data_IF_746255473587
#
_entry.id   IF_746255473587
#
_cell.length_a   1.000
_cell.length_b   1.000
_cell.length_c   1.000
_cell.angle_alpha   90.00
_cell.angle_beta   90.00
_cell.angle_gamma   90.00
#
_symmetry.space_group_name_H-M   'P 1'
#
loop_
_entity.id
_entity.type
_entity.pdbx_description
1 polymer ?
#
# COMPACT_ATOMS: atom_id res chain seq x y z
N UNK A 1 4.32 -14.10 -12.85
CA UNK A 1 4.27 -15.80 -11.66
C UNK A 1 3.38 -15.80 -11.11
N UNK A 2 2.50 -17.04 -11.07
CA UNK A 2 1.77 -17.44 -10.29
C UNK A 2 2.29 -17.85 -8.98
N UNK A 3 1.30 -16.61 -8.14
CA UNK A 3 1.84 -16.79 -7.01
C UNK A 3 0.99 -17.98 -6.12
N UNK A 4 1.30 -19.20 -5.85
CA UNK A 4 0.86 -20.58 -5.07
C UNK A 4 0.27 -19.94 -3.52
N UNK A 5 -1.13 -20.19 -3.08
CA UNK A 5 -0.99 -20.63 -1.74
C UNK A 5 -0.46 -21.41 -1.10
N UNK A 6 0.44 -21.38 0.07
CA UNK A 6 0.79 -22.31 1.01
C UNK A 6 -0.01 -22.78 1.73
N UNK A 7 -0.16 -23.69 2.41
CA UNK A 7 -1.08 -24.33 3.65
C UNK A 7 -0.37 -23.91 5.16
N UNK A 8 -1.22 -23.20 5.88
CA UNK A 8 -0.84 -22.42 7.70
C UNK A 8 -2.07 -22.88 7.98
N UNK A 9 -2.33 -23.75 8.85
CA UNK A 9 -3.22 -23.94 9.99
C UNK A 9 -3.52 -22.60 11.05
N UNK A 10 -2.28 -21.48 11.11
CA UNK A 10 -2.84 -20.54 11.50
C UNK A 10 -3.62 -19.52 10.75
N UNK A 11 -3.28 -19.24 9.08
CA UNK A 11 -4.01 -18.81 8.56
C UNK A 11 -5.57 -19.40 7.71
N UNK A 12 -5.58 -20.64 8.25
CA UNK A 12 -7.08 -21.54 8.24
C UNK A 12 -8.24 -20.73 9.40
N UNK A 13 -7.28 -21.20 10.93
CA UNK A 13 -7.86 -20.69 12.10
C UNK A 13 -8.25 -19.47 12.08
N UNK A 14 -7.90 -18.32 11.24
CA UNK A 14 -7.58 -17.04 11.72
C UNK A 14 -9.02 -16.62 10.29
N UNK A 15 -8.81 -16.80 9.33
CA UNK A 15 -9.73 -16.88 8.18
C UNK A 15 -11.39 -17.32 8.66
N UNK A 16 -11.52 -18.72 9.38
CA UNK A 16 -12.35 -19.08 9.70
C UNK A 16 -13.18 -17.97 10.76
N UNK A 17 -12.21 -17.26 11.47
CA UNK A 17 -13.10 -16.53 12.76
C UNK A 17 -13.25 -15.01 11.63
N UNK A 18 -12.32 -14.39 11.16
CA UNK A 18 -12.29 -13.52 10.31
C UNK A 18 -14.14 -13.41 9.69
N UNK A 19 -14.43 -14.84 9.13
CA UNK A 19 -15.42 -15.06 8.07
C UNK A 19 -16.57 -15.08 9.00
N UNK A 20 -16.58 -15.42 10.23
CA UNK A 20 -17.39 -15.75 11.27
C UNK A 20 -17.88 -14.31 11.92
N UNK A 21 -16.35 -13.55 12.41
CA UNK A 21 -17.04 -12.31 12.94
C UNK A 21 -17.45 -11.56 11.82
N UNK A 22 -16.86 -11.20 11.50
CA UNK A 22 -17.03 -9.45 10.23
C UNK A 22 -18.09 -9.31 9.83
N UNK A 23 -19.44 -10.33 8.91
CA UNK A 23 -20.77 -10.78 8.34
C UNK A 23 -21.32 -10.30 9.52
N UNK A 24 -21.14 -10.51 11.22
CA UNK A 24 -22.32 -9.75 12.22
C UNK A 24 -22.42 -8.57 12.25
N UNK A 25 -21.53 -8.11 12.25
CA UNK A 25 -21.36 -6.48 11.96
C UNK A 25 -22.02 -5.75 10.80
N UNK A 26 -22.46 -6.47 9.33
CA UNK A 26 -22.21 -6.07 8.81
C UNK A 26 -23.44 -4.94 8.69
N UNK A 27 -23.32 -3.43 8.15
CA UNK A 27 -24.05 -2.16 7.41
C UNK A 27 -24.56 -2.27 5.80
N UNK A 28 -25.23 -2.98 5.46
CA UNK A 28 -26.03 -2.68 3.98
C UNK A 28 -26.04 -1.48 3.40
N UNK A 29 -26.67 -0.48 4.44
CA UNK A 29 -26.75 0.81 3.99
C UNK A 29 -24.99 1.33 3.57
N UNK A 30 -24.48 1.26 4.88
CA UNK A 30 -22.92 2.05 4.68
C UNK A 30 -21.83 1.15 3.92
N UNK A 31 -22.14 -0.41 3.48
CA UNK A 31 -21.92 -1.26 2.54
C UNK A 31 -21.89 -0.12 1.09
N UNK A 32 -23.23 0.28 0.42
CA UNK A 32 -23.68 0.89 -0.26
C UNK A 32 -23.18 2.14 -0.56
N UNK A 33 -22.69 3.37 0.47
CA UNK A 33 -22.14 4.22 0.44
C UNK A 33 -20.51 4.14 -0.09
N UNK A 34 -19.77 2.80 0.76
CA UNK A 34 -18.71 2.74 1.04
C UNK A 34 -17.96 2.27 -0.76
N UNK A 35 -19.21 1.43 -1.39
CA UNK A 35 -18.56 1.19 -2.66
C UNK A 35 -18.77 1.92 -3.43
N UNK A 36 -19.63 2.76 -3.64
CA UNK A 36 -19.98 4.35 -3.83
C UNK A 36 -18.71 4.66 -4.14
N UNK A 37 -18.31 5.26 -2.71
CA UNK A 37 -17.08 5.93 -2.72
C UNK A 37 -15.57 5.47 -3.46
N UNK A 38 -15.77 4.11 -3.28
CA UNK A 38 -14.57 3.28 -4.10
C UNK A 38 -14.72 3.15 -5.53
N UNK A 39 -16.09 3.78 -6.47
CA UNK A 39 -16.30 3.84 -7.90
C UNK A 39 -16.79 1.99 -7.98
N UNK A 40 -16.94 1.47 -7.05
CA UNK A 40 -17.59 -0.06 -7.53
C UNK A 40 -16.30 -0.48 -7.91
N UNK A 41 -15.16 -0.73 -6.42
CA UNK A 41 -14.38 -1.41 -7.55
C UNK A 41 -14.34 -2.79 -6.40
N UNK A 42 -14.73 -2.78 -5.72
CA UNK A 42 -15.28 -4.25 -4.91
C UNK A 42 -16.55 -4.10 -4.08
N UNK A 43 -17.35 -5.32 -3.84
CA UNK A 43 -18.52 -5.15 -2.48
C UNK A 43 -17.72 -4.70 -1.17
N UNK A 44 -18.59 -3.99 -0.19
CA UNK A 44 -18.35 -4.06 0.97
C UNK A 44 -19.02 -4.63 2.11
N UNK A 45 -19.08 -4.94 3.47
CA UNK A 45 -19.19 -5.02 4.43
C UNK A 45 -20.48 -3.65 5.04
N UNK A 46 -19.72 -2.97 5.12
CA UNK A 46 -19.82 -1.44 5.51
C UNK A 46 -19.42 -1.34 7.26
N UNK A 47 -18.30 -1.72 6.93
CA UNK A 47 -17.64 -1.68 8.46
C UNK A 47 -16.52 -0.49 8.39
N UNK A 48 -16.87 0.32 9.07
CA UNK A 48 -15.93 1.26 9.75
C UNK A 48 -14.86 1.02 10.27
N UNK A 49 -13.30 1.95 9.68
CA UNK A 49 -11.89 1.41 10.26
C UNK A 49 -12.40 1.11 12.33
N UNK A 50 -12.89 1.73 12.79
CA UNK A 50 -12.50 1.45 14.31
C UNK A 50 -13.09 0.30 14.30
N UNK A 51 -14.35 -0.06 13.89
CA UNK A 51 -15.51 -1.35 14.12
C UNK A 51 -14.69 -2.16 13.44
N UNK A 52 -14.02 -2.49 12.17
CA UNK A 52 -12.88 -3.53 11.57
C UNK A 52 -12.12 -3.70 12.90
N UNK A 53 -11.51 -2.48 12.99
CA UNK A 53 -10.10 -2.95 13.96
C UNK A 53 -10.14 -3.24 15.49
N UNK A 54 -11.38 -3.17 16.03
CA UNK A 54 -12.11 -3.86 16.72
C UNK A 54 -12.36 -5.13 17.07
N UNK A 55 -13.36 -5.55 15.83
CA UNK A 55 -13.37 -7.03 15.45
C UNK A 55 -12.01 -7.88 15.08
N UNK A 56 -10.88 -7.14 13.92
CA UNK A 56 -10.11 -7.93 14.17
C UNK A 56 -8.70 -8.09 15.36
N UNK A 57 -9.19 -7.33 16.37
CA UNK A 57 -8.30 -7.99 17.71
C UNK A 57 -9.31 -9.18 18.33
N UNK A 58 -10.45 -9.51 18.14
CA UNK A 58 -11.23 -10.38 18.81
C UNK A 58 -10.90 -11.79 17.50
N UNK A 59 -10.78 -11.50 16.15
CA UNK A 59 -10.34 -12.45 15.48
C UNK A 59 -8.36 -13.14 15.59
N UNK A 60 -7.78 -11.95 16.44
CA UNK A 60 -6.71 -12.27 16.59
C UNK A 60 -6.34 -13.03 18.16
N UNK A 61 -7.19 -12.90 18.80
CA UNK A 61 -7.35 -13.30 20.12
C UNK A 61 -6.93 -14.65 20.60
N UNK A 62 -5.06 -15.30 21.38
CA UNK A 62 -4.83 -16.22 21.37
C UNK A 62 -4.21 -16.32 20.70
N UNK A 63 -3.89 -15.64 19.08
CA UNK A 63 -3.29 -16.52 17.83
C UNK A 63 -1.70 -16.23 18.13
N UNK A 64 -1.00 -17.49 17.91
CA UNK A 64 0.55 -17.42 18.30
C UNK A 64 0.88 -16.09 17.16
N UNK A 65 2.77 -15.73 17.42
CA UNK A 65 2.95 -15.25 16.09
C UNK A 65 3.77 -15.51 15.02
N UNK A 66 3.11 -15.24 13.89
CA UNK A 66 2.90 -15.98 13.10
C UNK A 66 4.58 -15.19 12.39
N UNK A 67 4.81 -16.74 11.32
CA UNK A 67 5.94 -16.84 10.49
C UNK A 67 5.58 -16.36 8.56
N UNK A 68 6.55 -16.26 7.67
CA UNK A 68 6.34 -15.67 6.66
C UNK A 68 5.03 -16.58 5.67
N UNK A 69 5.17 -17.60 5.84
CA UNK A 69 3.60 -18.71 5.61
C UNK A 69 2.16 -18.44 5.81
N UNK A 70 2.81 -18.13 6.98
CA UNK A 70 0.86 -17.73 7.89
C UNK A 70 0.57 -15.86 7.49
N UNK A 71 1.64 -15.20 7.22
CA UNK A 71 1.68 -14.06 6.33
C UNK A 71 0.94 -14.33 4.76
N UNK A 72 1.91 -14.96 4.10
CA UNK A 72 1.52 -15.36 2.78
C UNK A 72 0.54 -15.93 2.19
N UNK A 73 -0.24 -17.42 3.08
CA UNK A 73 -1.50 -18.00 3.10
C UNK A 73 -2.35 -16.94 3.44
N UNK A 74 -2.72 -16.29 4.90
CA UNK A 74 -3.87 -15.19 4.94
C UNK A 74 -4.07 -14.18 4.37
N UNK A 75 -2.86 -13.44 3.55
CA UNK A 75 -2.96 -12.47 2.87
C UNK A 75 -3.69 -12.67 1.66
N UNK A 76 -3.25 -13.99 1.09
CA UNK A 76 -3.73 -14.01 -0.57
C UNK A 76 -5.30 -14.35 -0.08
N UNK A 77 -5.53 -15.43 0.95
CA UNK A 77 -6.80 -16.05 1.16
C UNK A 77 -7.76 -14.82 1.36
N UNK A 78 -7.52 -13.93 1.90
CA UNK A 78 -8.39 -12.67 2.30
C UNK A 78 -8.54 -11.97 0.97
N UNK A 79 -7.44 -12.04 -0.16
CA UNK A 79 -7.04 -11.35 -0.80
C UNK A 79 -8.80 -12.03 -2.07
N UNK A 80 -8.94 -13.54 -2.02
CA UNK A 80 -9.94 -13.86 -2.42
C UNK A 80 -11.36 -13.81 -2.14
N UNK A 81 -11.10 -13.14 -0.69
CA UNK A 81 -12.68 -12.50 -0.66
C UNK A 81 -13.24 -11.75 -0.85
N UNK A 82 -14.78 -11.33 -1.30
CA UNK A 82 -14.94 -10.55 -2.32
C UNK A 82 -15.06 -8.88 -1.86
N UNK A 83 -15.37 -8.83 -0.17
CA UNK A 83 -15.52 -7.57 0.69
C UNK A 83 -13.96 -7.27 0.59
N UNK A 84 -14.22 -5.81 0.47
CA UNK A 84 -12.86 -4.92 0.56
C UNK A 84 -12.03 -5.01 2.21
N UNK A 85 -13.32 -5.25 2.85
CA UNK A 85 -12.79 -5.42 4.27
C UNK A 85 -12.08 -6.52 4.62
N UNK A 86 -12.04 -7.33 4.34
CA UNK A 86 -11.15 -8.43 3.89
C UNK A 86 -9.65 -8.64 3.44
N UNK A 87 -9.06 -7.03 2.22
CA UNK A 87 -7.70 -6.71 2.06
C UNK A 87 -7.46 -6.29 2.91
N UNK A 88 -8.18 -4.96 3.74
CA UNK A 88 -7.86 -4.20 4.77
C UNK A 88 -7.49 -4.75 6.04
N UNK A 89 -8.31 -6.75 6.43
CA UNK A 89 -7.62 -6.90 8.03
C UNK A 89 -5.98 -7.66 7.49
N UNK A 90 -5.86 -8.17 5.65
CA UNK A 90 -4.20 -8.54 5.05
C UNK A 90 -3.65 -7.44 5.44
N UNK A 91 -4.46 -6.00 4.86
CA UNK A 91 -3.18 -4.93 5.26
C UNK A 91 -3.05 -4.62 6.62
N UNK A 92 -4.06 -4.73 7.22
CA UNK A 92 -3.26 -4.32 8.84
C UNK A 92 -2.62 -5.19 9.43
N UNK A 93 -3.18 -6.73 9.10
CA UNK A 93 -2.05 -7.67 9.39
C UNK A 93 -0.76 -7.83 9.19
N UNK A 94 -0.77 -7.49 7.74
CA UNK A 94 1.07 -7.45 6.61
C UNK A 94 1.49 -6.18 8.09
N UNK A 95 1.00 -5.41 7.62
CA UNK A 95 1.88 -4.01 8.45
C UNK A 95 2.42 -4.24 9.77
N UNK A 96 1.59 -5.15 10.73
CA UNK A 96 2.13 -6.03 11.98
C UNK A 96 3.59 -6.58 11.56
N UNK A 97 3.43 -7.68 10.89
CA UNK A 97 4.02 -8.66 10.79
C UNK A 97 4.93 -8.51 9.69
N UNK A 98 5.08 -7.85 8.97
CA UNK A 98 5.92 -7.87 8.03
C UNK A 98 7.69 -7.68 8.05
N UNK A 99 8.01 -7.19 9.29
CA UNK A 99 9.35 -7.32 10.04
C UNK A 99 9.56 -9.18 9.99
N UNK A 100 8.98 -10.36 10.29
CA UNK A 100 8.94 -11.69 9.94
C UNK A 100 8.76 -11.82 8.94
N UNK A 101 8.88 -11.17 7.55
CA UNK A 101 8.80 -11.11 5.84
C UNK A 101 10.49 -11.39 5.02
N UNK A 102 10.76 -12.45 4.66
CA UNK A 102 11.98 -12.31 3.99
C UNK A 102 11.63 -10.65 3.00
N UNK A 103 12.84 -11.19 1.85
CA UNK A 103 12.69 -10.97 0.41
C UNK A 103 11.95 -11.57 -0.40
N UNK A 104 11.72 -13.14 -0.04
CA UNK A 104 10.79 -14.11 -0.81
C UNK A 104 9.12 -13.51 -0.89
N UNK A 105 8.54 -12.66 -0.09
CA UNK A 105 7.90 -12.08 0.33
C UNK A 105 7.12 -11.03 -1.04
N UNK A 106 8.45 -10.59 -1.57
CA UNK A 106 8.06 -9.17 -2.59
C UNK A 106 7.43 -9.95 -3.75
N UNK A 107 7.11 -10.63 -4.58
CA UNK A 107 6.33 -11.18 -5.40
C UNK A 107 5.01 -11.44 -4.81
N UNK A 108 4.53 -11.73 -3.72
CA UNK A 108 3.34 -11.68 -2.99
C UNK A 108 2.53 -10.44 -2.77
N UNK A 109 3.40 -9.31 -1.93
CA UNK A 109 2.95 -7.72 -2.22
C UNK A 109 3.01 -7.57 -3.83
N UNK A 110 3.68 -7.94 -5.03
CA UNK A 110 3.46 -7.32 -6.46
C UNK A 110 2.23 -8.19 -6.87
N UNK A 111 1.45 -8.86 -6.18
CA UNK A 111 0.27 -10.10 -6.39
C UNK A 111 -0.85 -9.35 -6.25
N UNK A 112 -0.64 -8.98 -4.58
CA UNK A 112 -1.66 -8.13 -4.10
C UNK A 112 -1.98 -6.62 -4.44
N UNK A 113 -0.60 -5.95 -4.52
CA UNK A 113 -1.29 -4.71 -5.06
C UNK A 113 -2.00 -4.58 -7.22
N UNK A 114 -1.87 -5.70 -7.48
CA UNK A 114 -2.26 -5.94 -8.97
C UNK A 114 -3.27 -6.67 -8.57
N UNK A 115 -3.78 -7.84 -8.35
CA UNK A 115 -5.29 -8.11 -8.87
C UNK A 115 -6.58 -7.50 -8.35
N UNK A 116 -6.54 -6.70 -7.65
CA UNK A 116 -7.98 -5.95 -6.99
C UNK A 116 -7.32 -4.59 -6.77
N UNK A 117 -6.82 -4.05 -7.59
CA UNK A 117 -5.82 -2.47 -7.39
C UNK A 117 -6.82 -1.43 -6.96
N UNK A 118 -6.43 -0.42 -5.85
CA UNK A 118 -7.04 0.59 -5.76
C UNK A 118 -6.25 1.32 -4.27
N UNK A 119 -6.39 2.61 -4.70
CA UNK A 119 -5.42 3.46 -3.71
C UNK A 119 -5.41 3.29 -1.95
N UNK A 120 -6.55 3.31 -1.69
CA UNK A 120 -6.80 2.65 -0.44
C UNK A 120 -5.97 1.43 0.46
N UNK A 121 -5.56 -0.10 -0.50
CA UNK A 121 -5.09 -1.20 -0.17
C UNK A 121 -3.11 -0.72 -0.45
N UNK A 122 -3.56 -0.30 -1.82
CA UNK A 122 -1.97 0.25 -2.74
C UNK A 122 -0.88 0.94 -1.72
N UNK A 123 -1.57 2.02 -1.15
CA UNK A 123 -1.38 3.46 -0.61
C UNK A 123 -0.40 2.35 0.49
N UNK A 124 -1.27 1.53 1.40
CA UNK A 124 -0.34 1.00 2.82
C UNK A 124 0.12 -0.03 2.32
N UNK A 125 0.56 -1.07 1.36
CA UNK A 125 1.41 -1.60 1.04
C UNK A 125 2.06 -1.36 1.14
N UNK A 126 2.48 -0.15 -0.20
CA UNK A 126 3.73 0.33 -0.75
C UNK A 126 4.32 1.10 0.72
N UNK A 127 3.92 1.58 1.41
CA UNK A 127 4.35 2.78 2.92
C UNK A 127 4.83 1.57 3.62
N UNK A 128 4.08 0.84 3.82
CA UNK A 128 3.88 -0.19 4.86
C UNK A 128 4.63 -1.76 4.70
N UNK A 129 4.36 -2.59 3.34
CA UNK A 129 4.61 -3.66 3.25
C UNK A 129 5.92 -3.66 2.57
N UNK A 130 5.56 -3.36 1.22
CA UNK A 130 7.03 -3.03 0.28
C UNK A 130 8.85 -2.18 0.99
N UNK A 131 7.87 -0.71 1.31
CA UNK A 131 9.13 -0.07 1.96
C UNK A 131 9.28 -0.63 3.35
N UNK A 132 8.99 -1.11 3.55
CA UNK A 132 9.41 -1.92 4.82
C UNK A 132 10.37 -3.30 4.73
N UNK A 133 10.02 -4.42 3.69
CA UNK A 133 10.99 -4.98 2.99
C UNK A 133 12.47 -4.83 2.41
N UNK A 134 12.07 -3.64 1.98
CA UNK A 134 13.59 -2.67 1.03
C UNK A 134 14.20 -2.17 2.19
N UNK A 135 13.78 -1.70 3.49
CA UNK A 135 14.27 -1.54 4.49
C UNK A 135 15.06 -2.49 4.78
N UNK A 136 14.92 -4.11 5.24
CA UNK A 136 15.63 -4.96 5.69
C UNK A 136 16.32 -5.53 4.41
N UNK A 137 16.08 -5.31 3.56
CA UNK A 137 16.79 -5.87 2.10
C UNK A 137 17.05 -4.70 1.39
N UNK A 138 17.68 -4.11 1.30
CA UNK A 138 18.19 -2.97 0.33
C UNK A 138 18.83 -3.29 -1.41
N UNK A 139 19.07 -4.52 -1.29
CA UNK A 139 18.80 -5.44 -2.98
C UNK A 139 17.33 -5.37 -3.25
N UNK A 140 16.68 -4.75 -2.64
CA UNK A 140 15.29 -4.67 -3.25
C UNK A 140 15.02 -3.25 -3.77
N UNK A 141 15.67 -2.56 -4.05
CA UNK A 141 15.62 -1.52 -4.70
C UNK A 141 15.89 -1.58 -5.84
N UNK A 142 16.37 -2.62 -6.56
CA UNK A 142 16.25 -3.02 -7.98
C UNK A 142 14.87 -3.31 -8.57
N UNK A 143 14.33 -3.89 -7.90
CA UNK A 143 13.28 -4.24 -8.10
C UNK A 143 11.92 -3.04 -7.90
N UNK A 144 12.40 -1.83 -6.82
CA UNK A 144 12.23 -0.48 -7.21
C UNK A 144 12.25 0.13 -8.60
N UNK A 145 13.23 0.10 -8.79
CA UNK A 145 13.77 0.85 -10.25
C UNK A 145 13.17 0.14 -11.46
N UNK A 146 12.96 -1.44 -11.19
CA UNK A 146 12.43 -1.78 -12.55
C UNK A 146 10.76 -1.42 -12.35
N UNK A 147 10.06 -1.09 -11.07
CA UNK A 147 8.77 -1.05 -11.08
C UNK A 147 8.09 0.12 -11.35
N UNK A 148 8.66 1.17 -10.85
CA UNK A 148 8.86 2.71 -11.30
C UNK A 148 8.69 2.96 -13.12
N UNK A 149 9.18 1.78 -13.73
CA UNK A 149 8.81 1.56 -15.35
C UNK A 149 7.57 0.70 -15.61
N UNK A 150 7.53 0.24 -14.86
CA UNK A 150 6.28 -0.98 -15.26
C UNK A 150 5.04 -0.33 -15.97
N UNK A 151 4.08 -0.76 -16.79
CA UNK A 151 2.99 -0.47 -17.51
C UNK A 151 1.71 -1.10 -16.39
N UNK A 152 1.65 -1.73 -15.28
CA UNK A 152 0.55 -1.24 -14.08
C UNK A 152 0.88 0.38 -13.09
N UNK A 153 -0.05 1.14 -13.68
CA UNK A 153 0.09 2.23 -13.02
C UNK A 153 0.30 2.15 -11.23
N UNK A 154 -0.51 1.40 -10.54
CA UNK A 154 -0.16 0.81 -9.09
C UNK A 154 1.08 -0.05 -8.54
N UNK A 155 1.80 -0.71 -9.56
CA UNK A 155 2.99 -0.80 -9.65
C UNK A 155 3.92 0.14 -9.36
N UNK A 156 4.02 1.20 -10.12
CA UNK A 156 4.47 2.44 -10.24
C UNK A 156 4.53 3.23 -9.39
N UNK A 157 3.19 3.46 -8.87
CA UNK A 157 2.51 4.16 -7.50
C UNK A 157 3.65 3.45 -6.70
N UNK A 158 3.21 2.16 -6.31
CA UNK A 158 3.92 1.31 -5.09
C UNK A 158 5.37 1.52 -5.42
N UNK A 159 6.54 2.01 -6.32
CA UNK A 159 7.47 2.20 -6.42
C UNK A 159 8.05 4.07 -5.86
N UNK A 160 6.65 4.50 -6.37
CA UNK A 160 6.99 6.24 -6.12
C UNK A 160 7.13 6.26 -4.35
N UNK A 161 5.88 5.53 -3.97
CA UNK A 161 5.73 5.58 -2.39
C UNK A 161 6.14 5.21 -1.36
N UNK A 162 7.02 3.49 -1.95
CA UNK A 162 7.84 2.86 -0.68
C UNK A 162 8.83 3.84 0.18
N UNK A 163 9.01 4.74 0.01
CA UNK A 163 9.87 5.36 0.61
C UNK A 163 9.15 6.16 1.87
N UNK A 164 8.06 6.38 1.72
CA UNK A 164 7.07 7.41 2.34
C UNK A 164 7.40 7.76 3.61
N UNK A 165 7.91 6.68 4.42
CA UNK A 165 8.18 6.77 5.85
C UNK A 165 10.00 6.73 5.93
N UNK A 166 10.32 7.07 5.16
CA UNK A 166 11.75 7.30 5.37
C UNK A 166 12.55 8.23 6.14
N UNK A 167 12.11 9.51 5.92
CA UNK A 167 12.50 10.57 6.82
C UNK A 167 13.87 10.72 6.26
N UNK A 168 14.55 11.02 7.24
CA UNK A 168 16.31 11.08 7.02
C UNK A 168 16.83 10.01 6.07
N UNK A 169 16.52 8.98 6.22
CA UNK A 169 17.12 7.86 5.28
C UNK A 169 16.99 7.66 3.96
N UNK A 170 15.58 8.79 3.28
CA UNK A 170 15.02 8.80 2.33
C UNK A 170 16.30 8.89 1.34
N UNK A 171 16.36 8.00 0.19
CA UNK A 171 17.46 7.96 -1.38
C UNK A 171 16.52 9.05 -2.26
N UNK A 172 17.30 10.29 -1.71
CA UNK A 172 16.26 11.60 -2.55
C UNK A 172 16.84 11.46 -4.00
N UNK A 173 18.18 11.11 -4.27
CA UNK A 173 18.09 10.28 -5.69
C UNK A 173 17.46 9.68 -6.71
N UNK A 174 16.89 8.60 -5.83
CA UNK A 174 15.49 7.70 -6.50
C UNK A 174 14.63 8.29 -6.34
N UNK A 175 14.20 9.13 -5.43
CA UNK A 175 12.70 9.85 -4.87
C UNK A 175 12.51 10.72 -6.12
N UNK A 176 13.83 11.98 -6.61
CA UNK A 176 13.63 12.65 -7.61
C UNK A 176 13.50 12.02 -8.67
N UNK A 177 14.34 10.94 -9.05
CA UNK A 177 14.49 10.69 -10.13
C UNK A 177 13.10 9.76 -10.78
N UNK A 178 12.60 9.10 -9.76
CA UNK A 178 10.89 8.16 -9.97
C UNK A 178 10.00 9.61 -10.63
N UNK A 179 10.52 10.63 -9.78
CA UNK A 179 9.30 11.71 -9.98
C UNK A 179 9.54 11.86 -11.26
N UNK A 180 11.06 12.63 -12.02
CA UNK A 180 10.94 12.78 -13.18
C UNK A 180 10.80 11.52 -14.40
N UNK A 181 10.70 10.53 -14.41
CA UNK A 181 10.44 9.57 -14.55
C UNK A 181 9.08 9.35 -15.19
N UNK A 182 8.47 9.42 -14.26
CA UNK A 182 6.76 8.91 -14.05
C UNK A 182 6.03 10.61 -14.31
N UNK A 183 6.73 12.29 -14.04
CA UNK A 183 6.30 13.30 -14.64
C UNK A 183 5.22 13.72 -15.79
N UNK A 184 5.56 12.66 -16.92
CA UNK A 184 4.83 12.55 -18.39
C UNK A 184 3.42 11.88 -18.13
N UNK A 185 3.22 11.23 -16.87
CA UNK A 185 2.34 9.78 -16.66
C UNK A 185 0.81 10.95 -17.00
N UNK A 186 -0.27 10.53 -17.57
CA UNK A 186 -1.47 11.45 -17.57
C UNK A 186 -1.96 11.23 -16.49
N UNK A 187 -2.21 9.69 -15.68
CA UNK A 187 -3.24 9.18 -14.98
C UNK A 187 -2.93 10.47 -13.63
N UNK A 188 -4.33 10.70 -12.86
CA UNK A 188 -4.31 11.02 -11.88
C UNK A 188 -3.51 10.46 -10.55
N UNK A 189 -3.53 8.98 -10.39
CA UNK A 189 -3.34 8.62 -9.28
C UNK A 189 -1.64 8.45 -9.41
N UNK A 190 -0.97 8.70 -10.50
CA UNK A 190 0.38 8.86 -10.40
C UNK A 190 1.25 10.45 -10.45
N UNK A 191 -0.08 10.88 -10.93
CA UNK A 191 0.46 12.93 -10.68
C UNK A 191 -0.03 13.10 -9.17
N UNK A 192 -0.70 12.35 -8.40
CA UNK A 192 -0.70 12.02 -6.84
C UNK A 192 0.12 11.95 -5.99
N UNK A 193 0.55 10.66 -6.85
CA UNK A 193 1.79 9.78 -6.21
C UNK A 193 2.87 10.90 -5.75
N UNK A 194 3.31 11.21 -7.01
CA UNK A 194 4.63 12.12 -6.98
C UNK A 194 4.45 13.72 -6.02
N UNK A 195 3.32 14.23 -6.27
CA UNK A 195 3.06 15.27 -5.42
C UNK A 195 3.09 14.90 -3.64
N UNK A 196 2.57 13.52 -3.44
CA UNK A 196 2.65 13.12 -2.28
C UNK A 196 3.48 12.70 -1.52
N UNK A 197 4.94 12.34 -2.46
CA UNK A 197 6.18 11.51 -1.71
C UNK A 197 6.81 12.88 -1.42
N UNK A 198 6.82 13.79 -2.37
CA UNK A 198 7.35 14.88 -2.70
C UNK A 198 7.04 15.79 -1.49
N UNK A 199 5.86 15.60 -0.75
CA UNK A 199 5.32 16.45 -0.17
C UNK A 199 5.66 16.19 1.18
N UNK A 200 5.51 14.19 1.47
CA UNK A 200 5.91 13.96 3.02
C UNK A 200 7.33 13.78 2.72
N UNK A 201 8.15 13.69 2.04
CA UNK A 201 10.08 14.25 2.17
C UNK A 201 10.01 15.78 2.63
N UNK A 202 9.33 17.08 2.34
CA UNK A 202 8.92 17.54 2.23
C UNK A 202 9.60 18.49 4.07
N UNK A 203 8.80 17.08 5.04
CA UNK A 203 8.70 17.65 6.11
C UNK A 203 10.22 17.31 6.59
N UNK A 204 10.75 16.96 5.62
CA UNK A 204 12.24 16.81 6.56
C UNK A 204 12.95 17.20 5.78
N UNK A 205 13.05 17.67 4.45
CA UNK A 205 13.93 18.61 3.69
C UNK A 205 12.94 19.73 3.10
N UNK A 206 12.40 20.56 3.31
CA UNK A 206 11.30 21.56 2.33
C UNK A 206 12.41 22.19 1.26
N UNK A 207 13.55 22.61 1.19
CA UNK A 207 14.55 23.27 1.23
C UNK A 207 15.01 22.94 -0.58
N UNK A 208 15.06 21.12 -0.14
CA UNK A 208 15.72 20.31 -1.48
C UNK A 208 14.09 19.98 -2.10
N UNK A 209 13.12 19.88 -1.54
CA UNK A 209 11.83 19.27 -2.54
C UNK A 209 11.90 21.08 -3.41
N UNK A 210 11.65 22.69 -2.52
CA UNK A 210 11.04 23.44 -3.12
C UNK A 210 12.46 23.37 -4.56
N UNK A 211 13.37 23.21 -4.17
CA UNK A 211 14.71 23.30 -5.20
C UNK A 211 14.50 22.52 -6.21
N UNK A 212 14.11 20.91 -5.67
CA UNK A 212 13.80 20.44 -7.02
C UNK A 212 12.47 20.66 -7.78
N UNK A 213 11.37 20.85 -7.21
CA UNK A 213 9.82 21.67 -8.07
C UNK A 213 10.27 22.52 -8.98
N UNK A 214 11.20 23.65 -8.52
CA UNK A 214 11.69 24.73 -9.21
C UNK A 214 12.53 24.61 -10.45
N UNK A 215 13.28 23.68 -10.40
CA UNK A 215 14.13 23.30 -11.17
C UNK A 215 13.24 22.26 -12.28
N UNK A 216 12.38 21.76 -12.18
CA UNK A 216 11.74 21.07 -12.91
C UNK A 216 10.29 20.98 -13.20
N UNK A 217 9.59 22.58 -12.61
CA UNK A 217 8.34 22.58 -12.87
C UNK A 217 7.65 22.66 -14.30
N UNK A 218 8.51 22.77 -15.28
CA UNK A 218 8.12 23.16 -17.15
C UNK A 218 7.78 21.42 -17.01
N UNK A 219 8.29 20.26 -16.63
CA UNK A 219 7.96 18.92 -16.02
C UNK A 219 6.88 18.51 -15.52
N UNK A 220 6.96 18.97 -14.19
CA UNK A 220 5.77 17.80 -13.53
C UNK A 220 4.32 18.63 -13.87
N UNK A 221 3.58 17.82 -13.89
CA UNK A 221 2.11 18.28 -13.80
C UNK A 221 1.68 19.38 -13.02
N UNK A 222 0.90 20.57 -13.47
CA UNK A 222 0.49 21.33 -12.11
C UNK A 222 0.00 20.54 -10.46
N UNK A 223 -0.93 19.46 -10.82
CA UNK A 223 -1.39 18.91 -10.00
C UNK A 223 -0.11 18.63 -8.91
N UNK A 224 0.83 17.61 -9.77
CA UNK A 224 1.98 17.03 -8.68
C UNK A 224 2.61 18.40 -7.88
N UNK A 225 2.67 19.38 -8.40
CA UNK A 225 3.26 20.59 -8.23
C UNK A 225 2.81 21.33 -6.90
N UNK A 226 1.04 21.49 -6.68
CA UNK A 226 0.34 22.03 -6.00
C UNK A 226 0.61 20.95 -4.87
N UNK A 227 0.32 19.97 -4.89
CA UNK A 227 0.57 18.85 -3.47
C UNK A 227 1.68 18.81 -3.11
N UNK A 228 2.87 18.63 -4.29
CA UNK A 228 3.77 19.03 -3.48
C UNK A 228 4.70 19.85 -2.66
N UNK A 229 3.84 21.16 -2.67
CA UNK A 229 4.18 22.28 -1.78
C UNK A 229 2.96 22.79 -0.98
N UNK A 230 2.34 22.15 -0.86
CA UNK A 230 0.74 22.64 -0.16
C UNK A 230 1.43 22.69 1.55
N UNK A 231 2.39 22.25 2.26
CA UNK A 231 2.45 22.67 3.16
C UNK A 231 3.94 23.34 3.67
N UNK A 232 4.46 23.95 2.51
CA UNK A 232 5.66 24.33 2.24
C UNK A 232 5.89 26.20 1.46
N UNK A 233 5.07 26.16 0.56
CA UNK A 233 4.70 27.43 -0.17
C UNK A 233 5.75 27.21 -1.64
N UNK A 234 6.34 28.27 -2.35
CA UNK A 234 6.79 28.50 -3.82
C UNK A 234 8.04 28.38 -2.66
#
# INVERSE_FOLDING_TARGET
>A
MTVTVPRSALADTLLERLTAVYPEAADPERAGQMRAYMKDVAPFLGLTTPVRRALSRTVLAGAPRPDETDCTTLALRCWELPEREYAYFAVDYLRRNVGRCSSGFLPVARHLVSTVPWWDTVDLLAAHVVGALVVADPRLAKDMDAWIEDDDLWIARTALLHQLRRKETTDTERLFGYCLRQAPHPDFFIRKAIGWCLREYAKTDPDAVRSFVAAHRGRLAPLSVREALKNIGP
#
